data_IF_566398876264
#
_entry.id   IF_566398876264
#
_cell.length_a   1.000
_cell.length_b   1.000
_cell.length_c   1.000
_cell.angle_alpha   90.00
_cell.angle_beta   90.00
_cell.angle_gamma   90.00
#
_symmetry.space_group_name_H-M   'P 1'
#
loop_
_entity.id
_entity.type
_entity.pdbx_description
1 polymer ?
#
# COMPACT_ATOMS: atom_id res chain seq x y z
N UNK A 1 1.60 -16.97 2.81
CA UNK A 1 1.10 -16.98 4.06
C UNK A 1 -0.03 -17.50 4.63
N UNK A 2 -0.88 -17.68 4.34
CA UNK A 2 -2.52 -18.70 4.62
C UNK A 2 -1.83 -20.03 5.28
N UNK A 3 -0.67 -20.36 5.31
CA UNK A 3 0.00 -21.87 6.04
C UNK A 3 -0.14 -21.62 7.01
N UNK A 4 1.00 -20.27 7.88
CA UNK A 4 1.29 -19.48 9.11
C UNK A 4 0.51 -19.22 9.67
N UNK A 5 -0.75 -18.19 9.18
CA UNK A 5 -1.57 -17.73 9.97
C UNK A 5 -3.00 -18.32 10.45
N UNK A 6 -3.39 -19.45 9.65
CA UNK A 6 -4.22 -20.46 9.50
C UNK A 6 -5.13 -20.52 10.74
N UNK A 7 -4.15 -21.18 12.21
CA UNK A 7 -4.62 -21.28 12.85
C UNK A 7 -4.67 -20.13 14.59
N UNK A 8 -4.09 -19.22 14.10
CA UNK A 8 -3.89 -18.03 14.71
C UNK A 8 -5.13 -17.54 15.30
N UNK A 9 -5.66 -17.36 16.63
CA UNK A 9 -6.51 -16.96 17.18
C UNK A 9 -6.59 -15.47 16.79
N UNK A 10 -8.16 -14.83 17.54
CA UNK A 10 -8.03 -12.96 17.28
C UNK A 10 -7.08 -12.87 18.03
N UNK A 11 -6.88 -13.35 19.23
CA UNK A 11 -6.52 -12.54 20.47
C UNK A 11 -4.35 -12.84 19.80
N UNK A 12 -4.05 -14.06 19.27
CA UNK A 12 -2.82 -14.06 18.78
C UNK A 12 -2.42 -12.96 17.50
N UNK A 13 -3.44 -12.94 16.70
CA UNK A 13 -3.41 -12.07 15.73
C UNK A 13 -3.49 -10.76 16.21
N UNK A 14 -3.88 -10.28 17.20
CA UNK A 14 -3.73 -8.69 18.19
C UNK A 14 -2.52 -8.56 18.39
N UNK A 15 -1.98 -9.28 19.29
CA UNK A 15 -0.46 -9.52 19.64
C UNK A 15 0.29 -9.49 18.53
N UNK A 16 0.51 -10.06 17.69
CA UNK A 16 1.14 -9.78 16.81
C UNK A 16 1.31 -8.64 15.50
N UNK A 17 0.11 -7.85 15.74
CA UNK A 17 -0.31 -6.80 15.31
C UNK A 17 0.77 -5.75 16.26
N UNK A 18 0.42 -5.63 17.78
CA UNK A 18 0.45 -4.86 18.87
C UNK A 18 2.51 -5.43 18.75
N UNK A 19 2.83 -6.08 18.35
CA UNK A 19 4.40 -6.41 18.13
C UNK A 19 5.17 -6.08 16.95
N UNK A 20 4.62 -6.05 16.11
CA UNK A 20 5.13 -5.49 14.60
C UNK A 20 5.21 -4.08 14.39
N UNK A 21 3.81 -3.63 15.18
CA UNK A 21 3.72 -2.09 15.08
C UNK A 21 4.86 -1.41 16.31
N UNK A 22 5.08 -2.19 17.16
CA UNK A 22 6.25 -1.84 18.15
C UNK A 22 7.38 -1.51 17.44
N UNK A 23 7.81 -2.46 16.30
CA UNK A 23 9.20 -2.19 15.71
C UNK A 23 9.08 -1.26 15.04
N UNK A 24 10.76 -1.00 15.02
CA UNK A 24 11.05 0.97 14.23
C UNK A 24 11.14 0.34 12.83
N UNK A 25 10.13 0.53 11.85
CA UNK A 25 10.67 0.75 10.61
C UNK A 25 11.75 0.96 9.53
N UNK A 26 12.93 0.18 9.32
CA UNK A 26 14.03 0.68 7.88
C UNK A 26 13.82 1.83 7.11
N UNK A 27 14.05 2.77 7.38
CA UNK A 27 14.56 3.36 6.05
C UNK A 27 14.21 2.73 4.63
N UNK A 28 13.40 3.95 3.75
CA UNK A 28 13.68 2.94 2.19
C UNK A 28 14.77 2.98 1.77
N UNK A 29 14.91 2.54 0.92
CA UNK A 29 16.26 2.42 -0.35
C UNK A 29 15.30 2.04 -1.63
N UNK A 30 16.04 2.93 -2.80
CA UNK A 30 15.75 3.09 -4.24
C UNK A 30 17.16 2.20 -4.83
N UNK A 31 16.47 1.21 -5.90
CA UNK A 31 17.69 0.60 -6.83
C UNK A 31 18.01 1.74 -7.88
N UNK A 32 17.04 2.38 -7.93
CA UNK A 32 16.82 3.55 -9.40
C UNK A 32 16.47 4.98 -8.62
N UNK A 33 17.52 5.42 -8.19
CA UNK A 33 17.38 6.89 -8.19
C UNK A 33 16.99 8.06 -9.45
N UNK A 34 16.89 7.62 -10.58
CA UNK A 34 16.70 8.49 -11.74
C UNK A 34 15.08 8.22 -11.65
N UNK A 35 14.31 7.55 -11.22
CA UNK A 35 12.97 6.70 -11.11
C UNK A 35 12.28 7.68 -9.87
N UNK A 36 13.01 8.36 -9.11
CA UNK A 36 12.70 8.66 -7.57
C UNK A 36 11.58 9.93 -7.99
N UNK A 37 12.47 11.31 -8.62
CA UNK A 37 11.28 12.19 -8.95
C UNK A 37 9.69 11.80 -9.62
N UNK A 38 9.99 10.97 -10.78
CA UNK A 38 9.24 10.45 -11.29
C UNK A 38 7.63 9.88 -10.60
N UNK A 39 8.31 8.93 -9.75
CA UNK A 39 7.55 7.99 -8.28
C UNK A 39 7.02 9.37 -7.59
N UNK A 40 7.73 10.25 -7.27
CA UNK A 40 7.15 11.40 -6.49
C UNK A 40 5.58 11.94 -6.99
N UNK A 41 5.93 12.47 -8.67
CA UNK A 41 4.94 13.16 -9.01
C UNK A 41 3.65 12.12 -9.21
N UNK A 42 3.60 10.75 -9.70
CA UNK A 42 2.17 10.31 -9.52
C UNK A 42 2.37 9.82 -8.54
N UNK A 43 2.91 9.82 -7.15
CA UNK A 43 2.36 10.32 -6.02
C UNK A 43 1.84 11.02 -5.23
N UNK A 44 2.36 12.28 -5.81
CA UNK A 44 1.43 13.34 -5.05
C UNK A 44 0.57 14.06 -6.21
N UNK A 45 0.33 13.37 -7.81
CA UNK A 45 -0.64 14.06 -8.63
C UNK A 45 -1.21 13.06 -9.71
N UNK A 46 -0.78 12.07 -9.27
CA UNK A 46 -1.62 10.39 -9.96
C UNK A 46 -1.05 10.35 -11.16
N UNK A 47 -1.41 8.98 -12.09
CA UNK A 47 -0.76 8.67 -12.66
C UNK A 47 -1.62 9.58 -14.41
N UNK A 48 -0.93 9.52 -15.47
CA UNK A 48 -1.75 9.95 -17.11
C UNK A 48 -2.36 9.18 -17.31
N UNK A 49 -3.00 7.80 -16.55
CA UNK A 49 -3.79 7.01 -17.18
C UNK A 49 -5.17 7.14 -16.55
N UNK A 50 -5.36 8.63 -15.68
CA UNK A 50 -6.28 8.80 -14.99
C UNK A 50 -6.25 7.82 -13.46
N UNK A 51 -5.20 7.61 -12.57
CA UNK A 51 -4.77 7.17 -11.90
C UNK A 51 -5.03 8.03 -10.69
N UNK A 52 -5.51 7.78 -9.72
CA UNK A 52 -6.01 9.23 -8.70
C UNK A 52 -4.45 9.14 -7.69
N UNK A 53 -4.16 10.66 -7.39
CA UNK A 53 -3.30 10.94 -6.74
C UNK A 53 -3.60 9.97 -5.34
N UNK A 54 -2.04 9.22 -4.90
CA UNK A 54 -1.54 8.42 -3.92
C UNK A 54 -1.59 8.90 -2.71
N UNK A 55 -1.58 10.08 -2.75
CA UNK A 55 -1.45 11.27 -1.25
C UNK A 55 -2.42 11.32 -0.77
N UNK A 56 -3.82 11.51 -1.41
CA UNK A 56 -5.03 11.88 -0.73
C UNK A 56 -6.00 10.78 0.32
N UNK A 57 -4.78 9.22 0.36
CA UNK A 57 -5.90 8.39 0.95
C UNK A 57 -4.37 8.19 2.17
N UNK A 58 -2.97 8.19 1.63
CA UNK A 58 -1.83 7.64 2.11
C UNK A 58 -0.88 8.98 2.88
N UNK A 59 -1.52 10.03 2.80
CA UNK A 59 -0.83 11.10 3.48
C UNK A 59 -0.02 11.65 2.79
N UNK A 60 0.78 12.86 2.86
CA UNK A 60 2.01 13.66 2.16
C UNK A 60 3.34 13.34 2.20
N UNK A 61 3.49 12.19 3.81
CA UNK A 61 4.05 11.66 3.89
C UNK A 61 4.62 9.80 3.68
N UNK A 62 3.42 9.39 3.48
CA UNK A 62 3.07 7.94 2.76
C UNK A 62 2.64 6.94 4.24
N UNK A 63 2.40 7.74 5.49
CA UNK A 63 2.48 7.89 6.71
C UNK A 63 1.08 6.44 6.70
N UNK A 64 0.19 6.63 5.23
CA UNK A 64 -1.41 6.07 5.53
C UNK A 64 -2.23 6.42 6.50
N UNK A 65 -3.63 5.71 6.78
CA UNK A 65 -5.14 6.06 7.59
C UNK A 65 -5.35 4.65 7.79
N UNK A 66 -5.11 4.58 9.05
CA UNK A 66 -5.85 3.75 9.67
C UNK A 66 -7.44 3.28 9.50
N UNK A 67 -7.57 2.12 9.40
CA UNK A 67 -7.42 0.95 9.37
C UNK A 67 -7.19 0.52 7.84
N UNK A 68 -7.63 1.27 7.27
CA UNK A 68 -7.77 0.96 5.47
C UNK A 68 -6.75 1.51 4.45
N UNK A 69 -5.97 2.78 4.56
CA UNK A 69 -5.04 2.54 3.99
C UNK A 69 -3.15 2.71 5.01
N UNK A 70 -2.77 1.60 4.37
CA UNK A 70 -1.58 1.13 5.22
C UNK A 70 -0.16 2.12 5.09
N UNK A 71 0.41 2.50 5.86
CA UNK A 71 1.47 3.16 5.75
C UNK A 71 2.66 2.44 4.62
N UNK A 72 3.16 3.31 3.22
CA UNK A 72 3.88 2.79 2.58
C UNK A 72 5.28 2.98 2.54
N UNK A 73 5.28 4.05 3.40
CA UNK A 73 7.25 4.64 3.37
C UNK A 73 8.01 3.87 3.75
N UNK A 74 9.22 3.75 3.08
CA UNK A 74 10.30 2.49 3.66
C UNK A 74 9.45 1.42 3.32
N UNK A 75 8.45 1.06 2.53
CA UNK A 75 8.27 -0.05 2.20
C UNK A 75 9.40 -1.19 0.88
N UNK A 76 9.68 -2.26 0.76
CA UNK A 76 10.46 -2.56 -0.20
C UNK A 76 9.92 -2.26 -1.47
N UNK A 77 10.46 -1.87 -2.59
CA UNK A 77 10.02 -2.10 -4.07
C UNK A 77 9.36 -2.83 -4.64
N UNK A 78 9.96 -4.12 -4.52
CA UNK A 78 9.68 -4.86 -5.32
C UNK A 78 8.15 -5.23 -4.88
N UNK A 79 7.99 -5.51 -3.51
CA UNK A 79 6.86 -5.74 -2.85
C UNK A 79 5.62 -4.43 -2.83
N UNK A 80 5.92 -3.08 -2.84
CA UNK A 80 5.20 -2.37 -3.60
C UNK A 80 5.00 -2.40 -5.26
N UNK A 81 5.95 -2.68 -5.70
CA UNK A 81 5.47 -3.28 -7.57
C UNK A 81 4.71 -4.30 -7.66
N UNK A 82 4.88 -5.62 -6.80
CA UNK A 82 4.43 -6.83 -6.91
C UNK A 82 2.57 -6.15 -6.51
N UNK A 83 2.44 -5.83 -5.08
CA UNK A 83 1.04 -5.58 -4.72
C UNK A 83 0.41 -4.53 -5.73
N UNK A 84 0.97 -3.49 -6.29
CA UNK A 84 0.47 -3.10 -7.44
C UNK A 84 -0.21 -3.44 -8.69
N UNK A 85 0.80 -4.59 -8.88
CA UNK A 85 0.23 -5.79 -10.20
C UNK A 85 -0.53 -6.53 -9.72
N UNK A 86 -0.61 -6.68 -8.42
CA UNK A 86 -1.66 -8.08 -7.90
C UNK A 86 -2.91 -7.29 -8.11
N UNK A 87 -2.85 -6.30 -7.46
CA UNK A 87 -4.10 -5.01 -7.67
C UNK A 87 -4.66 -5.02 -8.99
N UNK A 88 -3.51 -4.58 -9.73
CA UNK A 88 -4.05 -4.48 -11.12
C UNK A 88 -4.90 -5.90 -11.84
N UNK A 89 -4.21 -6.77 -11.80
CA UNK A 89 -4.41 -8.38 -12.60
C UNK A 89 -5.97 -9.04 -11.40
N UNK A 90 -6.12 -8.22 -10.25
CA UNK A 90 -7.15 -8.58 -9.88
C UNK A 90 -6.83 -10.25 -8.44
N UNK A 91 -6.05 -10.22 -8.70
CA UNK A 91 -5.06 -11.20 -7.78
C UNK A 91 -4.89 -10.71 -6.70
N UNK A 92 -5.05 -10.18 -5.86
CA UNK A 92 -5.19 -8.74 -4.65
C UNK A 92 -6.63 -8.02 -5.01
N UNK A 93 -7.21 -8.04 -3.67
CA UNK A 93 -8.47 -7.34 -4.02
C UNK A 93 -9.75 -7.77 -3.39
N UNK A 94 -9.73 -8.50 -4.10
CA UNK A 94 -11.62 -9.76 -3.77
C UNK A 94 -12.70 -9.42 -4.56
N UNK A 95 -13.79 -9.15 -4.11
CA UNK A 95 -14.84 -8.25 -4.68
C UNK A 95 -15.16 -6.90 -3.25
N UNK A 96 -14.10 -6.49 -3.47
CA UNK A 96 -14.18 -5.51 -2.21
C UNK A 96 -13.94 -4.09 -2.83
N UNK A 97 -15.05 -3.80 -3.02
CA UNK A 97 -15.61 -1.90 -3.78
C UNK A 97 -14.90 -0.85 -3.63
N UNK A 98 -13.44 -1.14 -3.94
CA UNK A 98 -12.80 0.09 -3.98
C UNK A 98 -12.23 0.31 -5.21
N UNK A 99 -12.26 -0.52 -6.10
CA UNK A 99 -11.91 -0.27 -7.27
C UNK A 99 -13.50 -0.29 -8.66
N UNK A 100 -14.33 -0.03 -7.63
CA UNK A 100 -15.60 0.59 -8.68
C UNK A 100 -15.69 2.30 -8.54
N UNK A 101 -14.69 2.36 -8.56
CA UNK A 101 -15.07 3.79 -8.98
C UNK A 101 -15.20 4.54 -10.04
N UNK A 102 -16.14 4.18 -11.18
CA UNK A 102 -16.87 4.57 -12.30
C UNK A 102 -17.79 5.44 -12.17
N UNK A 103 -17.44 5.85 -10.80
CA UNK A 103 -18.03 7.02 -10.20
C UNK A 103 -17.80 8.04 -9.66
N UNK A 104 -16.98 8.76 -10.40
CA UNK A 104 -16.83 10.17 -10.35
C UNK A 104 -16.81 10.50 -11.92
N UNK A 105 -17.87 10.63 -12.56
CA UNK A 105 -18.07 11.68 -13.45
C UNK A 105 -18.26 13.13 -13.16
N UNK A 106 -17.11 13.72 -13.34
CA UNK A 106 -17.66 15.27 -13.58
C UNK A 106 -18.04 15.23 -15.28
#
# INVERSE_FOLDING_TARGET
MQAMVKDLSPDEMKSLAAFDAAQTPAPGTTSNAALVNAGELVYRHGGTNGASACVSCYRATGGGIEPDFPRITGQHEEYVETQLHAWKSGTRGGKRKLMSLRSFRC
#
